data_IF_134923496482
#
_entry.id   IF_134923496482
#
_cell.length_a   1.000
_cell.length_b   1.000
_cell.length_c   1.000
_cell.angle_alpha   90.00
_cell.angle_beta   90.00
_cell.angle_gamma   90.00
#
_symmetry.space_group_name_H-M   'P 1'
#
loop_
_entity.id
_entity.type
_entity.pdbx_description
1 polymer ?
#
# COMPACT_ATOMS: atom_id res chain seq x y z
N UNK A 1 78.11 54.84 -27.40
CA UNK A 1 76.99 54.33 -25.97
C UNK A 1 75.97 53.31 -26.78
N UNK A 2 75.73 52.36 -26.27
CA UNK A 2 74.42 51.62 -26.18
C UNK A 2 74.35 51.01 -27.28
N UNK A 3 74.96 49.67 -27.88
CA UNK A 3 73.93 48.40 -27.83
C UNK A 3 72.73 48.11 -27.20
N UNK A 4 71.73 47.41 -27.75
CA UNK A 4 70.67 47.22 -27.61
C UNK A 4 69.67 47.00 -28.43
N UNK A 5 68.88 45.46 -28.00
CA UNK A 5 67.37 45.40 -28.31
C UNK A 5 66.97 45.23 -30.45
N UNK A 6 67.40 43.85 -30.52
CA UNK A 6 66.28 43.23 -31.10
C UNK A 6 66.43 41.90 -31.61
N UNK A 7 66.99 40.99 -30.76
CA UNK A 7 66.58 39.84 -30.38
C UNK A 7 66.25 39.37 -28.97
N UNK A 8 64.81 38.34 -28.80
CA UNK A 8 64.53 37.99 -27.49
C UNK A 8 62.96 37.96 -27.82
N UNK A 9 62.42 37.19 -29.25
CA UNK A 9 61.07 36.75 -28.46
C UNK A 9 60.85 35.19 -29.47
N UNK A 10 61.94 34.75 -29.76
CA UNK A 10 61.47 32.97 -30.26
C UNK A 10 62.06 32.12 -29.02
N UNK A 11 62.73 32.36 -28.21
CA UNK A 11 62.79 31.76 -26.92
C UNK A 11 62.06 31.67 -25.56
N UNK A 12 60.82 32.42 -25.50
CA UNK A 12 59.91 32.24 -24.79
C UNK A 12 59.07 31.07 -24.41
N UNK A 13 59.26 30.53 -24.98
CA UNK A 13 57.75 29.43 -25.78
C UNK A 13 58.39 28.03 -25.92
N UNK A 14 59.57 27.72 -25.91
CA UNK A 14 60.10 26.28 -25.63
C UNK A 14 60.72 25.67 -24.32
N UNK A 15 60.32 25.45 -23.38
CA UNK A 15 60.80 24.75 -22.05
C UNK A 15 59.77 24.78 -21.17
N UNK A 16 58.66 24.11 -21.47
CA UNK A 16 57.79 22.95 -20.13
C UNK A 16 58.45 21.98 -20.50
N UNK A 17 59.27 22.20 -19.34
CA UNK A 17 60.04 20.99 -18.51
C UNK A 17 59.73 19.78 -17.85
N UNK A 18 59.59 18.81 -19.07
CA UNK A 18 59.23 17.66 -18.33
C UNK A 18 58.82 16.99 -16.42
N UNK A 19 59.67 18.08 -15.78
CA UNK A 19 59.06 18.05 -14.09
C UNK A 19 57.87 19.22 -14.21
N UNK A 20 57.23 19.77 -14.63
CA UNK A 20 56.17 20.93 -14.74
C UNK A 20 54.94 20.06 -15.06
N UNK A 21 54.57 19.25 -15.70
CA UNK A 21 53.76 18.23 -16.19
C UNK A 21 53.47 16.95 -15.30
N UNK A 22 54.49 16.98 -14.87
CA UNK A 22 54.77 15.73 -13.68
C UNK A 22 53.79 16.45 -12.68
N UNK A 23 53.78 17.73 -12.26
CA UNK A 23 53.57 18.69 -11.21
C UNK A 23 52.05 18.99 -11.65
N UNK A 24 51.66 18.85 -12.11
CA UNK A 24 50.18 19.39 -12.47
C UNK A 24 49.23 17.49 -12.87
N UNK A 25 50.04 16.59 -13.29
CA UNK A 25 49.09 15.40 -12.63
C UNK A 25 49.45 14.66 -11.37
N UNK A 26 50.28 14.90 -10.44
CA UNK A 26 50.23 15.22 -9.09
C UNK A 26 48.73 15.76 -8.21
N UNK A 27 48.93 17.12 -8.92
CA UNK A 27 47.89 17.84 -8.46
C UNK A 27 46.71 17.46 -9.06
N UNK A 28 46.00 16.57 -9.54
CA UNK A 28 44.98 16.12 -9.68
C UNK A 28 44.51 14.72 -8.82
N UNK A 29 44.88 14.66 -7.56
CA UNK A 29 44.63 13.51 -6.50
C UNK A 29 43.25 13.70 -6.08
N UNK A 30 42.03 13.45 -7.16
CA UNK A 30 40.89 14.17 -6.66
C UNK A 30 39.95 13.11 -5.42
N UNK A 31 40.37 14.39 -4.55
CA UNK A 31 39.91 14.01 -2.78
C UNK A 31 38.67 13.27 -2.85
N UNK A 32 39.08 11.55 -2.23
CA UNK A 32 38.08 10.79 -1.91
C UNK A 32 36.92 11.45 -0.74
N UNK A 33 35.58 12.41 -0.87
CA UNK A 33 35.00 13.15 0.21
C UNK A 33 34.54 11.62 0.86
N UNK A 34 34.78 11.15 1.93
CA UNK A 34 33.92 9.96 2.75
C UNK A 34 33.06 9.86 3.07
N UNK A 35 31.63 9.56 3.30
CA UNK A 35 30.93 9.73 4.54
C UNK A 35 30.89 9.56 5.58
N UNK A 36 30.57 10.72 6.38
CA UNK A 36 30.64 11.12 7.65
C UNK A 36 29.66 10.06 8.48
N UNK A 37 30.19 9.58 9.77
CA UNK A 37 29.13 8.82 11.03
C UNK A 37 28.17 9.62 11.17
N UNK A 38 28.46 11.14 10.98
CA UNK A 38 27.03 11.92 11.62
C UNK A 38 25.96 12.07 10.25
N UNK A 39 26.22 11.86 9.03
CA UNK A 39 25.51 11.68 7.80
C UNK A 39 24.58 10.50 8.07
N UNK A 40 25.31 8.74 7.91
CA UNK A 40 24.47 7.96 8.38
C UNK A 40 23.70 7.92 9.85
N UNK A 41 23.83 8.62 10.79
CA UNK A 41 23.12 8.82 11.60
C UNK A 41 21.99 9.50 11.78
N UNK A 42 21.99 10.97 10.91
CA UNK A 42 20.69 11.08 10.45
C UNK A 42 20.14 10.46 9.29
N UNK A 43 20.62 9.75 8.17
CA UNK A 43 19.95 9.28 7.82
C UNK A 43 19.44 8.19 8.11
N UNK A 44 19.61 7.07 9.56
CA UNK A 44 18.92 6.37 9.96
C UNK A 44 17.71 7.21 11.04
N UNK A 45 17.79 8.25 11.38
CA UNK A 45 16.63 8.74 12.41
C UNK A 45 15.87 9.32 11.52
N UNK A 46 15.65 9.83 10.52
CA UNK A 46 14.79 10.42 9.62
C UNK A 46 14.04 9.17 9.01
N UNK A 47 14.93 8.17 8.36
CA UNK A 47 14.68 6.94 7.91
C UNK A 47 13.63 6.31 9.07
N UNK A 48 14.05 6.21 9.79
CA UNK A 48 13.43 5.01 11.27
C UNK A 48 12.17 5.80 11.25
N UNK A 49 11.92 7.22 11.33
CA UNK A 49 10.75 7.86 11.83
C UNK A 49 10.13 7.79 11.01
N UNK A 50 10.00 8.08 9.52
CA UNK A 50 9.57 7.61 8.58
C UNK A 50 8.98 6.21 8.33
N UNK A 51 9.65 5.18 8.56
CA UNK A 51 9.32 3.67 8.36
C UNK A 51 8.41 3.44 9.44
N UNK A 52 8.38 4.36 11.00
CA UNK A 52 7.19 3.69 11.81
C UNK A 52 5.87 4.45 11.45
N UNK A 53 5.90 5.63 10.78
CA UNK A 53 5.11 6.21 10.38
C UNK A 53 4.27 5.71 9.44
N UNK A 54 5.38 5.13 8.45
CA UNK A 54 4.56 4.18 6.71
C UNK A 54 4.32 2.73 8.02
N UNK A 55 4.54 2.29 8.16
CA UNK A 55 4.32 1.26 8.60
C UNK A 55 2.88 1.37 9.62
N UNK A 56 2.62 1.75 10.23
CA UNK A 56 1.77 2.34 11.52
C UNK A 56 0.60 2.90 10.32
N UNK A 57 0.79 3.61 9.37
CA UNK A 57 -0.07 4.10 8.23
C UNK A 57 -0.93 2.91 7.32
N UNK A 58 0.15 2.07 6.98
CA UNK A 58 -0.09 0.50 6.35
C UNK A 58 -0.82 -0.01 7.32
N UNK A 59 -0.92 -0.39 8.86
CA UNK A 59 -1.28 -1.17 9.63
C UNK A 59 -2.96 -0.48 9.17
N UNK A 60 -3.21 0.47 9.66
CA UNK A 60 -4.42 1.72 9.72
C UNK A 60 -5.24 1.29 8.38
N UNK A 61 -4.64 0.98 7.16
CA UNK A 61 -5.25 0.54 6.02
C UNK A 61 -5.82 -0.65 5.53
N UNK A 62 -5.19 -1.58 6.34
CA UNK A 62 -5.45 -3.32 6.66
C UNK A 62 -6.67 -3.26 7.53
N UNK A 63 -6.50 -2.72 8.84
CA UNK A 63 -7.48 -2.45 9.72
C UNK A 63 -9.03 -1.70 9.00
N UNK A 64 -9.05 -0.54 8.81
CA UNK A 64 -9.86 -0.25 8.00
C UNK A 64 -10.79 -0.96 6.87
N UNK A 65 -9.70 -1.24 6.15
CA UNK A 65 -10.20 -2.67 4.92
C UNK A 65 -11.26 -3.67 5.77
N UNK A 66 -10.23 -4.47 6.85
CA UNK A 66 -10.84 -5.78 7.05
C UNK A 66 -12.28 -5.38 8.09
N UNK A 67 -12.67 -4.01 8.90
CA UNK A 67 -13.74 -3.29 9.43
C UNK A 67 -14.62 -3.18 8.18
N UNK A 68 -14.36 -2.84 6.69
CA UNK A 68 -15.40 -2.26 6.06
C UNK A 68 -15.77 -3.61 5.33
N UNK A 69 -14.82 -4.86 5.16
CA UNK A 69 -14.84 -6.00 4.66
C UNK A 69 -16.19 -7.04 5.38
N UNK A 70 -16.01 -6.88 6.74
CA UNK A 70 -16.61 -7.37 8.07
C UNK A 70 -18.44 -6.73 7.95
N UNK A 71 -18.36 -5.20 7.56
CA UNK A 71 -20.28 -4.51 7.64
C UNK A 71 -20.28 -5.33 5.90
N UNK A 72 -19.77 -5.20 5.26
CA UNK A 72 -20.09 -5.89 3.86
C UNK A 72 -20.44 -7.33 3.78
N UNK A 73 -19.80 -7.96 4.60
CA UNK A 73 -20.16 -9.74 4.49
C UNK A 73 -21.43 -9.31 5.50
N UNK A 74 -22.12 -8.90 6.11
CA UNK A 74 -23.39 -8.56 7.25
C UNK A 74 -24.34 -8.28 6.39
N UNK A 75 -24.22 -7.33 5.49
CA UNK A 75 -25.32 -6.72 4.57
C UNK A 75 -25.67 -8.11 3.48
N UNK A 76 -24.62 -8.69 3.46
CA UNK A 76 -25.22 -9.98 2.12
C UNK A 76 -25.79 -10.62 2.81
N UNK A 77 -25.06 -11.08 4.35
CA UNK A 77 -25.74 -12.37 4.66
C UNK A 77 -27.11 -11.50 4.94
N UNK A 78 -27.90 -10.24 5.40
CA UNK A 78 -28.73 -10.17 5.32
C UNK A 78 -29.71 -9.99 4.08
N UNK A 79 -29.20 -9.09 3.29
CA UNK A 79 -29.67 -9.50 2.02
C UNK A 79 -30.36 -10.67 1.25
N UNK A 80 -29.25 -11.65 1.55
CA UNK A 80 -29.88 -12.64 1.53
C UNK A 80 -30.75 -13.23 2.17
N UNK A 81 -30.81 -13.39 3.24
CA UNK A 81 -31.99 -13.81 4.41
C UNK A 81 -33.43 -13.71 3.62
N UNK A 82 -33.35 -12.06 3.34
CA UNK A 82 -34.40 -11.41 2.83
C UNK A 82 -35.32 -12.36 1.31
N UNK A 83 -34.22 -12.11 0.39
CA UNK A 83 -34.01 -12.96 -0.58
C UNK A 83 -35.09 -14.51 -0.01
N UNK A 84 -34.49 -15.01 0.71
CA UNK A 84 -34.75 -16.27 0.82
C UNK A 84 -36.60 -16.22 1.50
N UNK A 85 -37.01 -15.21 2.30
CA UNK A 85 -37.60 -14.94 2.87
C UNK A 85 -38.97 -14.40 1.81
N UNK A 86 -38.37 -13.76 0.69
CA UNK A 86 -39.14 -12.90 -0.16
C UNK A 86 -39.71 -14.19 -0.99
N UNK A 87 -38.83 -15.20 -1.36
CA UNK A 87 -39.29 -16.06 -2.42
C UNK A 87 -39.73 -17.26 -1.58
N UNK A 88 -39.72 -17.83 -0.82
CA UNK A 88 -41.03 -18.76 0.25
C UNK A 88 -42.29 -17.69 0.03
N UNK A 89 -41.95 -16.41 0.44
CA UNK A 89 -43.81 -16.32 0.29
C UNK A 89 -44.26 -15.75 -0.72
N UNK A 90 -43.19 -15.81 -2.26
CA UNK A 90 -43.87 -15.36 -3.25
C UNK A 90 -44.55 -16.54 -3.67
N UNK A 91 -43.70 -17.77 -3.46
CA UNK A 91 -43.90 -19.61 -3.80
C UNK A 91 -45.31 -19.68 -3.07
N UNK A 92 -45.49 -19.38 -1.99
CA UNK A 92 -46.37 -19.83 -1.18
C UNK A 92 -48.04 -19.68 -1.49
N UNK A 93 -48.52 -20.94 -2.11
CA UNK A 93 -50.03 -21.15 -3.08
C UNK A 93 -50.71 -21.66 -1.52
N UNK A 94 -52.24 -21.32 -1.44
CA UNK A 94 -53.04 -21.06 -0.47
C UNK A 94 -54.01 -22.93 -0.77
N UNK A 95 -53.02 -23.81 -0.58
CA UNK A 95 -53.04 -25.07 -0.75
C UNK A 95 -53.45 -25.74 0.23
N UNK A 96 -54.74 -26.32 0.99
CA UNK A 96 -54.34 -27.28 1.80
C UNK A 96 -54.07 -28.24 1.46
N UNK A 97 -52.83 -29.24 2.61
CA UNK A 97 -52.50 -30.36 2.45
C UNK A 97 -52.98 -31.27 3.51
N UNK A 98 -53.41 -32.43 2.99
CA UNK A 98 -53.68 -33.62 3.70
C UNK A 98 -52.84 -34.19 4.46
N UNK A 99 -52.32 -34.08 5.92
CA UNK A 99 -51.44 -34.98 6.43
C UNK A 99 -51.52 -36.45 6.70
N UNK A 100 -50.91 -37.33 7.09
CA UNK A 100 -50.43 -38.37 7.08
C UNK A 100 -51.24 -39.64 8.32
N UNK A 101 -52.58 -38.67 8.80
CA UNK A 101 -53.90 -38.84 9.37
C UNK A 101 -55.22 -38.91 8.66
N UNK A 102 -54.75 -37.81 7.52
CA UNK A 102 -56.03 -37.57 6.47
C UNK A 102 -56.53 -35.98 6.94
N UNK A 103 -56.08 -35.66 7.61
CA UNK A 103 -56.67 -34.16 8.44
C UNK A 103 -56.47 -32.96 7.59
N UNK A 104 -57.37 -32.39 7.28
CA UNK A 104 -56.89 -31.23 6.47
C UNK A 104 -56.33 -30.13 6.91
N UNK A 105 -54.60 -29.96 6.42
CA UNK A 105 -54.24 -28.34 7.57
C UNK A 105 -54.13 -27.25 6.34
N UNK A 106 -54.13 -25.97 6.78
CA UNK A 106 -53.75 -24.90 5.99
C UNK A 106 -52.97 -24.63 5.44
N UNK A 107 -53.18 -24.11 4.46
CA UNK A 107 -51.63 -23.99 3.63
C UNK A 107 -50.10 -22.82 4.09
N UNK A 108 -50.73 -22.21 4.96
CA UNK A 108 -49.78 -21.47 6.03
C UNK A 108 -50.57 -21.56 7.98
N UNK A 109 -49.37 -21.89 8.43
CA UNK A 109 -49.71 -22.07 10.10
C UNK A 109 -48.50 -21.01 10.74
N UNK A 110 -49.23 -20.18 11.68
CA UNK A 110 -48.52 -19.15 12.40
C UNK A 110 -48.09 -20.10 13.70
N UNK A 111 -46.54 -20.05 14.41
CA UNK A 111 -46.96 -20.68 15.43
C UNK A 111 -47.52 -19.71 16.82
N UNK A 112 -47.52 -20.12 17.50
CA UNK A 112 -48.07 -19.97 18.83
C UNK A 112 -47.01 -18.77 19.30
N UNK A 113 -47.33 -17.24 20.03
CA UNK A 113 -45.91 -16.64 20.21
C UNK A 113 -45.07 -16.91 21.35
N UNK A 114 -43.93 -17.83 20.71
CA UNK A 114 -42.76 -18.25 21.72
C UNK A 114 -42.80 -19.55 21.64
N UNK A 115 -42.74 -20.33 21.33
CA UNK A 115 -42.72 -22.06 21.27
C UNK A 115 -42.98 -22.34 19.60
N UNK A 116 -43.38 -22.33 18.19
CA UNK A 116 -43.23 -23.35 17.46
C UNK A 116 -42.88 -21.95 15.97
N UNK A 117 -42.05 -22.72 15.30
CA UNK A 117 -41.57 -22.23 13.84
C UNK A 117 -42.33 -21.89 12.80
N UNK A 118 -42.49 -21.24 12.27
CA UNK A 118 -43.63 -20.83 10.79
C UNK A 118 -43.20 -21.84 9.87
N UNK A 119 -44.07 -23.19 9.55
CA UNK A 119 -44.03 -23.97 8.91
C UNK A 119 -45.04 -23.94 7.96
N UNK A 120 -44.09 -24.43 6.93
CA UNK A 120 -44.60 -24.10 5.00
C UNK A 120 -45.28 -25.75 5.02
N UNK A 121 -46.72 -26.41 4.74
CA UNK A 121 -46.28 -27.48 4.20
C UNK A 121 -46.85 -27.59 2.65
#
# INVERSE_FOLDING_TARGET
MQSGSKKNNVAANRSLSGTERNLVLLASAKRTTGFTLLELLIAMMVFSILSVMAYGGLQSVIETKEHTSNAAKRLVDLQTAFMFIGRDIEQAVGRSVRDGFGDVRPAMQGGEFGSELMTLT
#
